data_IF_586640301409
#
_entry.id   IF_586640301409
#
_cell.length_a   1.000
_cell.length_b   1.000
_cell.length_c   1.000
_cell.angle_alpha   90.00
_cell.angle_beta   90.00
_cell.angle_gamma   90.00
#
_symmetry.space_group_name_H-M   'P 1'
#
loop_
_entity.id
_entity.type
_entity.pdbx_description
1 polymer ?
#
# COMPACT_ATOMS: atom_id res chain seq x y z
N UNK A 1 -8.30 -36.91 4.03
CA UNK A 1 -8.23 -35.65 2.74
C UNK A 1 -8.60 -34.42 3.40
N UNK A 2 -8.77 -34.11 4.49
CA UNK A 2 -8.47 -32.62 4.96
C UNK A 2 -7.26 -32.39 5.48
N UNK A 3 -6.40 -32.59 6.28
CA UNK A 3 -5.33 -32.79 6.81
C UNK A 3 -4.16 -32.31 5.51
N UNK A 4 -4.26 -33.01 4.40
CA UNK A 4 -3.45 -32.96 3.10
C UNK A 4 -3.57 -31.63 2.56
N UNK A 5 -4.81 -31.40 2.50
CA UNK A 5 -5.24 -29.41 1.54
C UNK A 5 -4.85 -28.80 2.80
N UNK A 6 -4.68 -28.78 4.11
CA UNK A 6 -4.18 -27.45 5.23
C UNK A 6 -2.90 -27.65 5.09
N UNK A 7 -1.77 -29.09 5.03
CA UNK A 7 -0.66 -28.41 5.04
C UNK A 7 -0.52 -28.14 3.70
N UNK A 8 -1.12 -28.45 2.45
CA UNK A 8 -0.28 -27.45 1.45
C UNK A 8 -0.66 -26.14 1.67
N UNK A 9 -1.45 -25.16 2.28
CA UNK A 9 -1.68 -24.20 2.60
C UNK A 9 -0.33 -23.67 3.17
N UNK A 10 -0.23 -24.11 4.39
CA UNK A 10 0.98 -23.82 5.27
C UNK A 10 2.29 -23.37 4.30
N UNK A 11 2.72 -24.46 3.61
CA UNK A 11 3.60 -24.57 2.50
C UNK A 11 3.80 -23.32 1.12
N UNK A 12 2.88 -22.69 1.52
CA UNK A 12 2.59 -21.60 0.01
C UNK A 12 3.11 -20.57 1.05
N UNK A 13 2.59 -20.15 2.35
CA UNK A 13 2.99 -19.53 3.23
C UNK A 13 4.48 -19.15 3.17
N UNK A 14 5.21 -20.50 3.76
CA UNK A 14 6.26 -20.62 3.68
C UNK A 14 7.51 -19.98 2.27
N UNK A 15 6.90 -20.11 1.18
CA UNK A 15 7.44 -20.01 0.27
C UNK A 15 8.05 -18.77 0.01
N UNK A 16 6.20 -17.73 0.24
CA UNK A 16 6.18 -16.71 -0.13
C UNK A 16 6.62 -15.69 1.12
N UNK A 17 7.14 -16.46 2.40
CA UNK A 17 8.14 -15.35 3.38
C UNK A 17 9.32 -16.14 2.80
N UNK A 18 9.83 -16.90 2.19
CA UNK A 18 11.55 -16.89 2.01
C UNK A 18 12.13 -15.94 0.27
N UNK A 19 11.03 -15.84 -0.13
CA UNK A 19 10.58 -15.12 -1.79
C UNK A 19 10.81 -13.84 -1.34
N UNK A 20 10.35 -13.04 0.38
CA UNK A 20 10.73 -11.74 0.74
C UNK A 20 12.09 -11.24 0.93
N UNK A 21 12.67 -12.47 1.34
CA UNK A 21 14.11 -12.14 1.23
C UNK A 21 14.34 -12.02 2.55
N UNK A 22 14.08 -12.58 3.51
CA UNK A 22 13.93 -12.92 5.40
C UNK A 22 15.20 -13.03 5.90
N UNK A 23 16.03 -13.01 6.74
CA UNK A 23 17.24 -13.38 7.44
C UNK A 23 17.31 -14.70 7.69
N UNK A 24 16.19 -14.91 8.23
CA UNK A 24 15.98 -16.64 8.62
C UNK A 24 14.79 -17.04 7.72
N UNK A 25 15.71 -18.33 7.21
CA UNK A 25 14.71 -19.17 6.12
C UNK A 25 13.60 -19.95 6.95
N UNK A 26 12.50 -20.05 6.67
CA UNK A 26 11.84 -20.63 6.92
C UNK A 26 11.02 -22.14 6.38
N UNK A 27 10.83 -22.74 7.37
CA UNK A 27 10.94 -24.39 6.61
C UNK A 27 9.86 -25.34 7.16
N UNK A 28 9.12 -25.02 8.65
CA UNK A 28 7.68 -25.14 9.34
C UNK A 28 7.93 -23.65 9.49
N UNK A 29 6.54 -23.54 9.09
CA UNK A 29 6.22 -22.41 9.39
C UNK A 29 5.64 -21.75 10.59
N UNK A 30 5.00 -22.87 11.64
CA UNK A 30 4.63 -22.34 13.26
C UNK A 30 5.76 -22.49 13.95
N UNK A 31 7.04 -23.16 13.20
CA UNK A 31 8.34 -23.08 14.66
C UNK A 31 9.01 -22.08 14.06
N UNK A 32 9.01 -21.30 12.74
CA UNK A 32 9.36 -20.48 12.25
C UNK A 32 8.84 -19.15 12.83
N UNK A 33 8.02 -18.92 13.49
CA UNK A 33 7.02 -18.13 13.43
C UNK A 33 6.96 -17.89 14.91
N UNK A 34 7.33 -18.74 15.99
CA UNK A 34 7.25 -18.56 17.26
C UNK A 34 7.72 -17.84 18.13
N UNK A 35 8.66 -17.07 17.61
CA UNK A 35 9.77 -16.06 17.96
C UNK A 35 9.05 -14.27 18.14
N UNK A 36 8.00 -14.71 16.77
CA UNK A 36 7.38 -13.53 16.37
C UNK A 36 8.90 -12.45 15.24
N UNK A 37 10.03 -13.08 15.74
CA UNK A 37 10.96 -12.15 14.92
C UNK A 37 10.63 -11.92 13.49
N UNK A 38 10.52 -13.09 12.92
CA UNK A 38 10.14 -13.46 11.36
C UNK A 38 8.85 -12.29 10.91
N UNK A 39 7.77 -12.12 12.21
CA UNK A 39 6.34 -11.56 11.55
C UNK A 39 7.23 -10.18 11.51
N UNK A 40 8.11 -9.30 12.36
CA UNK A 40 8.32 -8.58 12.46
C UNK A 40 9.39 -8.15 11.55
N UNK A 41 10.16 -8.72 10.78
CA UNK A 41 10.71 -8.60 9.67
C UNK A 41 9.51 -8.37 8.08
N UNK A 42 8.44 -9.45 7.94
CA UNK A 42 7.19 -9.19 7.03
C UNK A 42 7.03 -7.72 6.79
N UNK A 43 6.46 -8.07 8.71
CA UNK A 43 5.22 -6.56 8.98
C UNK A 43 6.43 -4.78 8.36
N UNK A 44 7.95 -5.23 8.13
CA UNK A 44 8.62 -4.06 8.11
C UNK A 44 8.81 -3.67 6.71
N UNK A 45 9.06 -5.12 5.81
CA UNK A 45 9.06 -5.49 4.54
C UNK A 45 7.75 -4.66 4.14
N UNK A 46 6.41 -4.97 4.36
CA UNK A 46 5.49 -4.49 3.85
C UNK A 46 5.29 -2.79 4.08
N UNK A 47 5.23 -2.42 4.98
CA UNK A 47 5.19 -1.22 5.29
C UNK A 47 6.69 -0.65 6.39
N UNK A 48 7.65 -0.18 5.97
CA UNK A 48 8.33 0.44 6.43
C UNK A 48 8.28 1.38 7.48
N UNK A 49 8.83 1.19 8.66
CA UNK A 49 8.84 2.16 9.72
C UNK A 49 7.93 1.72 11.04
N UNK A 50 7.02 0.77 10.37
CA UNK A 50 5.74 -0.15 11.08
C UNK A 50 6.67 -0.15 12.97
N UNK A 51 7.31 -1.02 12.53
CA UNK A 51 8.41 -1.95 13.65
C UNK A 51 9.41 -1.10 14.21
N UNK A 52 8.73 -0.79 15.67
CA UNK A 52 9.97 -0.36 16.42
C UNK A 52 11.23 -1.56 16.75
N UNK A 53 12.32 -1.27 16.09
CA UNK A 53 14.08 -2.01 15.88
C UNK A 53 14.24 -2.07 17.36
N UNK A 54 14.31 -0.87 18.18
CA UNK A 54 14.92 -0.89 19.76
C UNK A 54 14.34 -1.55 20.59
N UNK A 55 12.89 -1.87 20.54
CA UNK A 55 12.21 -2.55 21.30
C UNK A 55 11.29 -4.21 21.01
N UNK A 56 12.58 -5.02 19.82
CA UNK A 56 12.52 -5.49 19.06
C UNK A 56 13.73 -6.87 20.09
N UNK A 57 13.06 -7.95 20.13
CA UNK A 57 13.97 -8.62 20.99
C UNK A 57 15.25 -9.76 20.09
N UNK A 58 16.05 -9.87 19.78
CA UNK A 58 16.26 -11.13 18.72
C UNK A 58 16.58 -12.12 19.27
N UNK A 59 16.14 -13.36 18.66
CA UNK A 59 15.70 -14.54 19.45
C UNK A 59 17.01 -15.55 19.89
N UNK A 60 17.61 -14.78 21.30
CA UNK A 60 18.48 -15.02 21.77
C UNK A 60 17.89 -16.46 22.75
N UNK A 61 17.93 -17.59 22.54
CA UNK A 61 17.55 -18.95 22.75
C UNK A 61 16.84 -18.73 24.80
N UNK A 62 16.09 -18.94 25.14
CA UNK A 62 15.40 -19.04 26.35
C UNK A 62 14.87 -17.76 27.04
N UNK A 63 14.36 -17.04 26.71
CA UNK A 63 12.94 -16.51 27.60
C UNK A 63 11.90 -16.02 27.14
N UNK A 64 10.75 -17.17 27.05
CA UNK A 64 9.14 -17.15 26.27
C UNK A 64 8.65 -15.92 26.60
N UNK A 65 8.87 -14.81 27.67
CA UNK A 65 8.34 -13.73 27.95
C UNK A 65 8.96 -12.64 26.76
N UNK A 66 10.02 -12.70 26.25
CA UNK A 66 10.43 -11.73 25.47
C UNK A 66 10.24 -12.18 23.91
N UNK A 67 10.12 -13.26 23.86
CA UNK A 67 9.17 -13.62 22.30
C UNK A 67 7.75 -12.85 22.57
N UNK A 68 6.88 -13.13 23.60
CA UNK A 68 5.78 -12.62 23.99
C UNK A 68 5.74 -11.42 23.07
N UNK A 69 7.09 -10.30 24.09
CA UNK A 69 6.71 -8.69 23.51
C UNK A 69 6.88 -8.60 21.91
N UNK A 70 7.90 -9.44 20.97
CA UNK A 70 7.54 -9.49 19.46
C UNK A 70 6.66 -9.37 19.34
N UNK A 71 5.84 -10.74 19.75
CA UNK A 71 4.25 -11.22 18.97
C UNK A 71 3.29 -10.09 19.32
N UNK A 72 3.11 -9.38 20.20
CA UNK A 72 2.53 -8.12 20.97
C UNK A 72 2.82 -6.95 20.01
N UNK A 73 3.69 -6.48 19.86
CA UNK A 73 4.44 -5.44 18.37
C UNK A 73 3.62 -6.31 17.07
N UNK A 74 4.48 -7.60 16.57
CA UNK A 74 3.36 -7.61 15.53
C UNK A 74 2.11 -7.24 15.56
N UNK A 75 1.30 -8.18 16.77
CA UNK A 75 -0.14 -7.75 16.33
C UNK A 75 -0.64 -6.70 16.92
N UNK A 76 -0.04 -5.11 17.06
CA UNK A 76 -0.13 -4.02 17.01
C UNK A 76 0.03 -3.01 15.51
N UNK A 77 0.86 -3.50 15.07
CA UNK A 77 1.73 -3.54 13.64
C UNK A 77 0.34 -3.84 12.93
N UNK A 78 0.07 -5.52 12.78
CA UNK A 78 -0.73 -5.91 12.20
C UNK A 78 -2.12 -5.16 11.79
N UNK A 79 -2.32 -5.01 13.11
CA UNK A 79 -3.84 -4.71 13.58
C UNK A 79 -4.25 -3.43 12.65
N UNK A 80 -3.24 -2.50 12.60
CA UNK A 80 -3.29 -1.28 11.97
C UNK A 80 -3.60 -1.50 10.48
N UNK A 81 -2.41 -1.49 10.03
CA UNK A 81 -2.54 -2.37 9.04
C UNK A 81 -3.95 -3.11 7.84
N UNK A 82 -4.40 -4.02 8.56
CA UNK A 82 -5.34 -4.88 8.73
C UNK A 82 -6.47 -4.02 8.36
N UNK A 83 -6.93 -3.16 9.32
CA UNK A 83 -7.73 -2.27 9.53
C UNK A 83 -7.85 -1.22 8.88
N UNK A 84 -6.63 -0.23 8.07
CA UNK A 84 -6.37 0.58 6.96
C UNK A 84 -6.82 -0.13 5.56
N UNK A 85 -6.11 -1.44 5.45
CA UNK A 85 -6.16 -1.84 4.31
C UNK A 85 -7.89 -2.76 4.13
N UNK A 86 -8.63 -3.33 5.11
CA UNK A 86 -9.80 -3.12 5.28
C UNK A 86 -10.51 -2.33 4.55
N UNK A 87 -10.45 -1.07 5.04
CA UNK A 87 -11.33 0.59 5.14
C UNK A 87 -11.37 0.76 3.58
N UNK A 88 -10.07 0.54 3.37
CA UNK A 88 -9.73 0.76 1.69
C UNK A 88 -10.35 0.23 0.86
N UNK A 89 -10.52 -0.97 1.11
CA UNK A 89 -11.42 -2.11 0.39
C UNK A 89 -12.61 -1.75 0.20
N UNK A 90 -13.16 -1.47 1.24
CA UNK A 90 -14.53 -1.11 1.43
C UNK A 90 -14.66 0.00 0.66
N UNK A 91 -14.07 1.18 1.05
CA UNK A 91 -14.35 2.41 0.29
C UNK A 91 -14.38 2.09 -1.32
N UNK A 92 -13.21 1.36 -1.76
CA UNK A 92 -13.13 1.57 -3.00
C UNK A 92 -14.39 0.36 -3.49
N UNK A 93 -14.52 -0.47 -2.92
CA UNK A 93 -16.16 -1.29 -3.49
C UNK A 93 -17.21 -0.30 -3.07
N UNK A 94 -17.23 0.25 -2.48
CA UNK A 94 -18.67 1.03 -2.25
C UNK A 94 -18.65 2.38 -3.68
N UNK A 95 -17.90 2.58 -3.89
CA UNK A 95 -17.18 3.70 -5.03
C UNK A 95 -17.53 2.62 -6.18
N UNK A 96 -17.31 2.04 -6.43
CA UNK A 96 -17.17 0.97 -8.07
C UNK A 96 -18.84 0.22 -7.59
N UNK A 97 -19.40 0.12 -6.75
CA UNK A 97 -20.85 0.13 -6.89
C UNK A 97 -21.65 1.05 -6.97
N UNK A 98 -21.55 1.87 -6.37
CA UNK A 98 -21.97 3.61 -7.00
C UNK A 98 -21.82 4.03 -8.17
N UNK A 99 -20.88 3.81 -9.01
CA UNK A 99 -20.75 4.34 -10.36
C UNK A 99 -21.10 3.52 -11.10
N UNK A 100 -21.47 1.96 -11.05
CA UNK A 100 -21.94 0.91 -11.35
C UNK A 100 -23.29 1.44 -11.92
N UNK A 101 -23.91 1.84 -10.71
CA UNK A 101 -25.81 2.36 -10.58
C UNK A 101 -25.97 3.48 -11.42
N UNK A 102 -24.61 4.32 -11.98
CA UNK A 102 -24.85 5.44 -12.51
C UNK A 102 -24.99 5.21 -14.24
N UNK A 103 -25.84 5.13 -14.66
CA UNK A 103 -25.54 4.75 -15.76
C UNK A 103 -25.46 6.41 -16.21
N UNK A 104 -24.59 6.93 -16.42
CA UNK A 104 -24.38 8.33 -17.35
C UNK A 104 -23.90 7.74 -18.73
N UNK A 105 -25.69 8.35 -19.11
CA UNK A 105 -25.53 8.50 -20.83
C UNK A 105 -25.44 7.43 -21.61
N UNK A 106 -25.02 6.40 -21.44
CA UNK A 106 -25.20 4.80 -22.72
C UNK A 106 -23.82 4.56 -23.02
N UNK A 107 -23.22 5.30 -22.66
CA UNK A 107 -21.58 5.25 -23.21
C UNK A 107 -20.24 4.78 -21.59
N UNK A 108 -19.72 3.69 -21.99
CA UNK A 108 -18.64 3.45 -20.65
C UNK A 108 -17.49 4.19 -21.16
N UNK A 109 -17.06 4.90 -20.19
CA UNK A 109 -16.62 6.09 -19.78
C UNK A 109 -15.26 5.50 -19.45
N UNK A 110 -14.06 4.99 -20.34
CA UNK A 110 -13.02 4.06 -19.45
C UNK A 110 -12.37 5.68 -18.58
N UNK A 111 -11.11 4.83 -17.61
CA UNK A 111 -10.37 5.65 -16.77
C UNK A 111 -9.34 5.91 -17.93
N UNK A 112 -9.08 5.82 -19.09
CA UNK A 112 -8.16 6.54 -19.75
C UNK A 112 -8.41 7.55 -21.00
N UNK A 113 -10.18 7.24 -21.04
CA UNK A 113 -10.40 8.50 -21.44
C UNK A 113 -10.53 9.89 -20.65
N UNK A 114 -11.06 9.61 -19.76
CA UNK A 114 -11.15 10.76 -18.47
C UNK A 114 -9.50 10.88 -18.14
N UNK A 115 -8.25 10.42 -17.88
CA UNK A 115 -7.16 10.87 -17.70
C UNK A 115 -6.29 11.93 -18.96
N UNK A 116 -6.63 10.60 -20.14
CA UNK A 116 -6.29 12.15 -21.28
C UNK A 116 -6.84 13.29 -21.61
N UNK A 117 -8.40 13.44 -21.15
CA UNK A 117 -9.32 14.54 -21.29
C UNK A 117 -8.79 15.74 -20.42
N UNK A 118 -8.41 15.04 -18.59
CA UNK A 118 -7.80 16.26 -18.06
C UNK A 118 -6.40 16.95 -18.24
N UNK A 119 -5.75 15.87 -18.62
CA UNK A 119 -4.22 15.91 -18.89
C UNK A 119 -4.04 16.93 -20.03
N UNK A 120 -4.61 16.78 -20.93
CA UNK A 120 -5.20 17.87 -22.42
C UNK A 120 -5.55 19.45 -22.40
N UNK A 121 -5.83 19.34 -20.72
CA UNK A 121 -6.74 20.45 -20.33
C UNK A 121 -5.57 21.12 -19.50
N UNK A 122 -5.03 20.65 -18.77
CA UNK A 122 -4.34 20.91 -18.34
C UNK A 122 -2.85 21.86 -18.60
N UNK A 123 -2.27 20.76 -19.84
CA UNK A 123 -1.26 21.09 -20.60
C UNK A 123 -1.64 22.89 -21.46
N UNK A 124 -2.84 22.97 -21.77
CA UNK A 124 -3.46 24.01 -22.63
C UNK A 124 -3.33 24.93 -21.64
N UNK A 125 -3.09 25.10 -20.28
CA UNK A 125 -3.13 26.51 -19.76
C UNK A 125 -1.83 26.49 -19.10
N UNK A 126 -0.65 26.25 -19.48
CA UNK A 126 0.62 26.60 -19.08
C UNK A 126 0.90 26.95 -17.51
N UNK A 127 0.48 26.44 -16.78
CA UNK A 127 0.76 26.44 -14.97
C UNK A 127 1.00 25.30 -14.70
N UNK A 128 2.43 25.50 -14.53
CA UNK A 128 3.31 24.59 -13.90
C UNK A 128 4.18 24.59 -12.32
N UNK A 129 3.89 26.00 -11.67
CA UNK A 129 4.22 26.47 -10.29
C UNK A 129 3.34 25.59 -9.64
N UNK A 130 4.00 25.27 -8.21
CA UNK A 130 4.22 24.44 -7.22
C UNK A 130 2.38 25.04 -6.47
N UNK A 131 2.70 26.30 -6.26
CA UNK A 131 1.73 27.12 -5.81
C UNK A 131 0.13 27.25 -6.31
N UNK A 132 0.36 27.12 -7.54
CA UNK A 132 -1.02 27.19 -8.77
C UNK A 132 -1.82 25.70 -8.84
N UNK A 133 -0.23 24.79 -8.50
CA UNK A 133 -0.92 23.26 -8.40
C UNK A 133 -2.05 23.01 -7.24
N UNK A 134 -1.70 23.30 -6.07
CA UNK A 134 -2.66 23.69 -4.77
C UNK A 134 -3.31 23.82 -5.07
N UNK A 135 -3.06 25.63 -5.48
CA UNK A 135 -4.60 26.51 -5.81
C UNK A 135 -5.66 25.59 -6.43
N UNK A 136 -5.12 25.07 -7.45
CA UNK A 136 -5.68 24.45 -8.52
C UNK A 136 -7.05 23.03 -7.89
N UNK A 137 -5.62 22.43 -6.92
CA UNK A 137 -6.22 21.55 -6.24
C UNK A 137 -7.52 21.63 -5.03
N UNK A 138 -7.46 22.27 -4.88
CA UNK A 138 -8.09 23.09 -3.68
C UNK A 138 -9.69 23.56 -4.18
N UNK A 139 -9.40 24.24 -4.97
CA UNK A 139 -10.88 24.87 -6.22
C UNK A 139 -11.41 23.63 -6.60
N UNK A 140 -10.50 22.66 -7.63
CA UNK A 140 -11.54 21.48 -7.65
C UNK A 140 -12.28 20.39 -6.60
N UNK A 141 -11.49 20.09 -5.24
CA UNK A 141 -11.93 19.97 -3.97
C UNK A 141 -13.25 20.62 -3.85
N UNK A 142 -13.62 21.56 -4.10
CA UNK A 142 -14.28 22.89 -3.45
C UNK A 142 -15.63 22.84 -4.57
N UNK A 143 -15.22 23.06 -5.94
CA UNK A 143 -16.35 22.54 -6.70
C UNK A 143 -17.23 21.11 -6.39
N UNK A 144 -16.25 20.44 -6.93
CA UNK A 144 -16.88 18.86 -6.59
C UNK A 144 -17.60 18.86 -5.48
N UNK A 145 -17.82 18.88 -4.26
CA UNK A 145 -18.34 19.51 -3.03
C UNK A 145 -19.96 20.42 -3.09
N UNK A 146 -19.68 21.38 -3.42
CA UNK A 146 -20.33 22.22 -4.02
C UNK A 146 -21.16 21.22 -5.31
N UNK A 147 -21.14 20.51 -5.88
CA UNK A 147 -21.82 19.71 -6.87
C UNK A 147 -22.20 18.30 -6.30
N UNK A 148 -22.03 18.33 -4.78
CA UNK A 148 -22.77 17.23 -4.11
C UNK A 148 -22.07 16.10 -3.92
N UNK A 149 -20.71 15.82 -4.51
CA UNK A 149 -19.50 14.79 -4.27
C UNK A 149 -18.97 14.67 -3.20
N UNK A 150 -19.07 13.46 -2.79
CA UNK A 150 -18.17 13.56 -1.17
C UNK A 150 -16.97 12.78 -1.24
N UNK A 151 -16.16 14.45 -1.25
CA UNK A 151 -14.25 14.19 -1.73
C UNK A 151 -13.89 14.51 -0.73
N UNK A 152 -13.20 13.00 -0.23
CA UNK A 152 -12.36 13.08 1.27
C UNK A 152 -10.60 13.09 0.86
N UNK A 153 -10.39 13.45 -0.34
CA UNK A 153 -9.08 13.78 -0.69
C UNK A 153 -8.57 14.99 -0.86
N UNK A 154 -7.20 15.22 0.29
CA UNK A 154 -6.40 16.08 0.34
C UNK A 154 -5.89 16.75 -0.80
N UNK A 155 -5.61 18.08 -0.69
CA UNK A 155 -5.00 18.77 -2.28
C UNK A 155 -3.47 18.19 -2.55
N UNK A 156 -2.80 17.84 -1.31
CA UNK A 156 -1.59 16.76 -1.27
C UNK A 156 -1.76 15.58 -2.20
N UNK A 157 -2.79 14.87 -2.14
CA UNK A 157 -2.61 13.97 -2.53
C UNK A 157 -2.91 13.78 -3.82
N UNK A 158 -3.83 15.04 -4.81
CA UNK A 158 -3.45 14.80 -5.51
C UNK A 158 -2.47 16.14 -6.74
N UNK A 159 -1.78 16.61 -6.03
CA UNK A 159 -0.43 17.05 -6.56
C UNK A 159 0.47 15.77 -6.65
N UNK A 160 0.78 15.36 -5.22
CA UNK A 160 1.59 13.76 -5.49
C UNK A 160 1.60 13.19 -6.59
N UNK A 161 -0.06 12.73 -6.90
CA UNK A 161 -0.28 11.83 -8.13
C UNK A 161 0.07 11.90 -9.28
N UNK A 162 1.10 13.25 -9.30
CA UNK A 162 2.04 13.34 -10.46
C UNK A 162 3.16 12.90 -10.97
N UNK A 163 3.72 12.38 -9.56
CA UNK A 163 5.32 11.96 -9.01
C UNK A 163 5.74 10.76 -9.41
N UNK A 164 4.41 9.67 -8.77
CA UNK A 164 4.88 8.10 -8.97
C UNK A 164 5.35 7.36 -9.81
N UNK A 165 4.76 7.62 -11.09
CA UNK A 165 4.85 6.57 -12.59
C UNK A 165 6.02 7.04 -12.98
N UNK A 166 6.22 8.21 -13.32
CA UNK A 166 7.73 8.86 -13.71
C UNK A 166 9.07 8.86 -13.73
N UNK A 167 9.62 8.91 -11.85
CA UNK A 167 11.24 8.71 -11.51
C UNK A 167 11.51 7.86 -11.58
N UNK A 168 11.09 6.49 -11.31
CA UNK A 168 11.66 5.23 -10.83
C UNK A 168 12.67 4.32 -12.34
N UNK A 169 12.08 5.09 -13.48
CA UNK A 169 12.34 4.87 -14.51
C UNK A 169 13.75 5.47 -15.10
N UNK A 170 14.55 6.34 -14.31
CA UNK A 170 15.22 7.15 -14.70
C UNK A 170 16.47 6.83 -14.11
N UNK A 171 16.83 6.17 -12.52
CA UNK A 171 17.88 5.95 -11.73
C UNK A 171 18.97 4.88 -12.01
N UNK A 172 18.61 4.34 -13.49
CA UNK A 172 18.97 2.63 -12.79
C UNK A 172 19.54 2.70 -14.70
N UNK A 173 19.92 3.89 -15.24
CA UNK A 173 20.40 3.88 -16.16
C UNK A 173 21.70 4.44 -15.86
N UNK A 174 22.33 5.21 -15.13
CA UNK A 174 23.16 6.31 -15.37
C UNK A 174 24.10 5.52 -14.46
N UNK A 175 24.37 3.97 -13.70
CA UNK A 175 25.16 3.52 -12.99
C UNK A 175 26.04 2.60 -14.36
N UNK A 176 25.60 2.39 -15.32
CA UNK A 176 26.57 1.84 -16.74
C UNK A 176 27.14 2.20 -16.96
N UNK A 177 27.47 3.48 -16.66
CA UNK A 177 28.74 4.22 -17.92
C UNK A 177 29.83 4.74 -17.41
N UNK A 178 30.03 4.91 -16.11
CA UNK A 178 31.40 4.78 -15.35
C UNK A 178 31.52 3.62 -14.70
N UNK A 179 32.30 2.58 -15.48
CA UNK A 179 32.78 1.13 -14.70
C UNK A 179 33.88 0.61 -15.84
#
# INVERSE_FOLDING_TARGET
MSKIREMSRFLVFGVWINSLGTTTYVDQLFDGVWDGWILLEILEKLEPGSINWKAANKPLIKMPFKNMENCNQALDAARKQVVTAFLWQLMRYHTLHLLKNIKLRGKEVSDYDILKRVNNKVKRSGKDSHDEKKQNAVYVISVARKLGCSVFLLWHDIVRGETQDGDDLGSHRDAVREG
#
